data_IF_945168735699
#
_entry.id   IF_945168735699
#
_cell.length_a   1.000
_cell.length_b   1.000
_cell.length_c   1.000
_cell.angle_alpha   90.00
_cell.angle_beta   90.00
_cell.angle_gamma   90.00
#
_symmetry.space_group_name_H-M   'P 1'
#
loop_
_entity.id
_entity.type
_entity.pdbx_description
1 polymer ?
#
# COMPACT_ATOMS: atom_id res chain seq x y z
N UNK A 1 22.73 -19.98 11.76
CA UNK A 1 21.74 -20.23 11.85
C UNK A 1 20.88 -21.35 12.63
N UNK A 2 21.81 -22.82 12.98
CA UNK A 2 20.89 -23.27 13.70
C UNK A 2 20.83 -23.55 15.13
N UNK A 3 21.81 -22.67 16.11
CA UNK A 3 22.15 -22.39 17.51
C UNK A 3 20.44 -21.98 17.81
N UNK A 4 20.23 -21.20 17.39
CA UNK A 4 18.70 -20.57 17.46
C UNK A 4 17.67 -21.65 17.79
N UNK A 5 17.27 -22.51 17.48
CA UNK A 5 16.65 -23.87 17.21
C UNK A 5 16.80 -25.11 17.60
N UNK A 6 18.12 -25.03 18.25
CA UNK A 6 18.45 -26.41 18.81
C UNK A 6 19.32 -26.88 17.51
N UNK A 7 19.35 -26.80 16.71
CA UNK A 7 20.28 -27.43 15.62
C UNK A 7 21.58 -26.67 15.43
N UNK A 8 22.22 -28.31 15.28
CA UNK A 8 23.89 -27.81 14.85
C UNK A 8 23.79 -26.35 14.07
N UNK A 9 25.34 -25.81 14.08
CA UNK A 9 25.29 -24.39 13.31
C UNK A 9 25.84 -24.87 12.03
N UNK A 10 24.87 -24.39 11.01
CA UNK A 10 25.16 -24.47 9.49
C UNK A 10 26.77 -24.40 8.92
N UNK A 11 27.52 -23.49 9.56
CA UNK A 11 28.85 -22.55 9.29
C UNK A 11 28.43 -21.60 7.95
N UNK A 12 27.23 -21.52 8.05
CA UNK A 12 27.12 -20.81 6.29
C UNK A 12 26.43 -19.26 6.86
N UNK A 13 26.92 -18.23 6.54
CA UNK A 13 26.76 -16.86 6.52
C UNK A 13 25.88 -16.53 5.38
N UNK A 14 24.55 -16.12 5.02
CA UNK A 14 24.06 -15.47 3.86
C UNK A 14 24.38 -14.20 3.77
N UNK A 15 24.53 -13.48 2.43
CA UNK A 15 24.47 -12.40 2.21
C UNK A 15 23.28 -11.05 3.07
N UNK A 16 23.81 -9.99 3.26
CA UNK A 16 22.60 -9.08 3.74
C UNK A 16 22.21 -9.18 5.22
N UNK A 17 21.25 -8.21 5.54
CA UNK A 17 21.07 -8.04 7.33
C UNK A 17 20.35 -9.30 7.20
N UNK A 18 20.59 -9.95 8.87
CA UNK A 18 19.65 -11.15 9.28
C UNK A 18 18.45 -10.59 9.43
N UNK A 19 17.16 -11.12 9.55
CA UNK A 19 15.79 -10.90 9.85
C UNK A 19 15.69 -11.71 10.98
N UNK A 20 15.48 -13.22 10.41
CA UNK A 20 14.78 -13.83 11.00
C UNK A 20 15.59 -15.13 10.94
N UNK A 21 15.41 -16.95 11.63
CA UNK A 21 16.08 -17.51 11.28
C UNK A 21 15.86 -18.35 9.93
N UNK A 22 16.42 -18.71 8.96
CA UNK A 22 16.65 -18.89 7.28
C UNK A 22 17.06 -17.43 6.64
N UNK A 23 16.39 -16.61 7.04
CA UNK A 23 15.98 -15.47 6.45
C UNK A 23 16.79 -14.04 6.49
N UNK A 24 17.14 -13.31 5.26
CA UNK A 24 18.10 -11.99 5.11
C UNK A 24 17.43 -11.47 4.18
N UNK A 25 18.01 -9.99 4.47
CA UNK A 25 17.69 -8.91 3.41
C UNK A 25 18.49 -8.36 2.63
N UNK A 26 18.84 -8.55 1.48
CA UNK A 26 19.55 -7.83 0.97
C UNK A 26 19.30 -6.66 0.49
N UNK A 27 20.45 -5.35 -0.18
CA UNK A 27 19.86 -4.68 -1.22
C UNK A 27 19.40 -4.56 -2.22
N UNK A 28 18.84 -3.74 -2.68
CA UNK A 28 17.87 -3.90 -3.53
C UNK A 28 18.78 -3.87 -4.90
N UNK A 29 18.45 -5.15 -6.14
CA UNK A 29 18.65 -4.81 -7.23
C UNK A 29 17.99 -5.78 -8.43
N UNK A 30 18.50 -6.43 -9.73
CA UNK A 30 17.77 -6.97 -10.74
C UNK A 30 18.05 -8.55 -10.75
N UNK A 31 18.53 -9.28 -9.54
CA UNK A 31 18.37 -10.58 -9.81
C UNK A 31 17.54 -11.36 -8.77
N UNK A 32 17.52 -12.50 -8.17
CA UNK A 32 16.38 -13.33 -7.30
C UNK A 32 15.53 -12.22 -5.96
N UNK A 33 14.66 -12.23 -6.30
CA UNK A 33 13.86 -11.51 -4.98
C UNK A 33 13.49 -10.10 -5.11
N UNK A 34 14.73 -9.19 -6.20
CA UNK A 34 14.57 -7.93 -6.18
C UNK A 34 16.00 -7.41 -5.47
N UNK A 35 16.96 -8.96 -5.46
CA UNK A 35 18.33 -8.17 -4.63
C UNK A 35 19.41 -8.44 -6.00
N UNK A 36 21.16 -8.02 -5.32
CA UNK A 36 21.94 -8.15 -6.35
C UNK A 36 22.26 -9.70 -7.07
N UNK A 37 22.00 -10.41 -6.19
CA UNK A 37 21.99 -11.85 -6.34
C UNK A 37 22.08 -12.28 -7.38
N UNK A 38 22.38 -13.26 -8.74
CA UNK A 38 21.86 -13.25 -9.82
C UNK A 38 22.54 -14.89 -10.14
N UNK A 39 23.09 -15.61 -9.01
CA UNK A 39 23.60 -16.95 -8.85
C UNK A 39 23.24 -17.24 -7.11
N UNK A 40 22.81 -18.42 -7.08
CA UNK A 40 22.49 -18.70 -6.00
C UNK A 40 23.64 -18.77 -5.30
N UNK A 41 24.82 -19.16 -5.43
CA UNK A 41 25.70 -19.83 -4.45
C UNK A 41 26.13 -18.22 -4.02
N UNK A 42 25.95 -16.64 -4.71
CA UNK A 42 26.46 -15.73 -4.32
C UNK A 42 25.28 -15.35 -3.29
N UNK A 43 24.46 -15.98 -2.99
CA UNK A 43 23.92 -16.00 -1.48
C UNK A 43 24.22 -16.23 -0.03
N UNK A 44 25.52 -16.83 0.03
CA UNK A 44 26.54 -17.64 1.10
C UNK A 44 27.39 -15.92 0.74
N UNK A 45 27.51 -15.36 1.75
CA UNK A 45 28.91 -14.28 1.52
C UNK A 45 29.96 -15.27 2.38
N UNK A 46 30.13 -16.25 2.96
CA UNK A 46 30.95 -16.87 3.91
C UNK A 46 30.69 -17.87 4.10
N UNK A 47 31.87 -18.97 4.11
CA UNK A 47 31.62 -20.52 4.78
C UNK A 47 32.33 -20.53 5.74
N UNK A 48 32.11 -21.29 6.99
CA UNK A 48 33.31 -21.91 7.85
C UNK A 48 33.74 -23.63 7.32
N UNK A 49 34.89 -23.35 6.93
CA UNK A 49 35.18 -25.03 6.80
C UNK A 49 35.68 -25.98 7.74
N UNK A 50 35.55 -25.57 9.35
CA UNK A 50 35.39 -26.27 10.10
C UNK A 50 33.61 -27.11 10.27
N UNK A 51 32.71 -26.33 10.12
CA UNK A 51 31.70 -26.84 10.27
C UNK A 51 30.14 -27.56 9.39
N UNK A 52 31.02 -27.28 7.85
CA UNK A 52 30.65 -27.62 6.96
C UNK A 52 31.06 -29.33 6.94
N UNK A 53 30.53 -30.12 5.59
CA UNK A 53 31.12 -31.60 5.34
C UNK A 53 30.67 -32.14 4.10
N UNK A 54 31.37 -32.83 3.33
CA UNK A 54 30.34 -33.11 1.87
C UNK A 54 28.86 -33.36 2.22
N UNK A 55 28.53 -33.20 1.28
CA UNK A 55 27.03 -33.81 0.91
C UNK A 55 26.15 -32.77 1.68
N UNK A 56 26.88 -31.87 2.18
CA UNK A 56 26.01 -30.72 3.34
C UNK A 56 24.83 -29.86 1.60
N UNK A 57 23.49 -29.88 2.25
CA UNK A 57 22.42 -29.83 1.64
C UNK A 57 21.94 -28.45 2.07
N UNK A 58 21.63 -27.19 1.02
CA UNK A 58 21.38 -25.84 1.29
C UNK A 58 20.48 -25.24 0.19
N UNK A 59 19.04 -25.08 0.60
CA UNK A 59 17.86 -24.94 -0.63
C UNK A 59 18.01 -23.23 -0.18
N UNK A 60 18.49 -22.16 -1.23
CA UNK A 60 17.91 -20.85 -1.40
C UNK A 60 17.08 -20.69 -2.11
N UNK A 61 16.16 -20.01 -1.35
CA UNK A 61 15.01 -19.84 -2.11
C UNK A 61 14.33 -18.64 -1.92
N UNK A 62 13.98 -18.01 -2.54
CA UNK A 62 13.05 -16.29 -2.78
C UNK A 62 12.00 -16.23 -2.12
N UNK A 63 11.48 -15.19 -1.16
CA UNK A 63 10.48 -15.14 -0.45
C UNK A 63 8.88 -15.48 -1.18
N UNK A 64 9.54 -14.56 -2.59
CA UNK A 64 8.61 -14.51 -3.22
C UNK A 64 7.68 -15.96 -4.09
N UNK A 65 8.83 -16.96 -4.39
CA UNK A 65 8.68 -18.07 -4.71
C UNK A 65 9.08 -18.11 -5.75
N UNK A 66 9.31 -17.04 -6.69
CA UNK A 66 10.05 -16.86 -8.06
C UNK A 66 10.90 -18.13 -8.91
N UNK A 67 12.08 -18.12 -7.68
CA UNK A 67 13.33 -18.84 -7.99
C UNK A 67 13.77 -19.78 -6.00
N UNK A 68 14.03 -21.07 -6.97
CA UNK A 68 14.52 -21.75 -5.73
C UNK A 68 15.81 -22.64 -6.17
N UNK A 69 16.83 -23.01 -5.39
CA UNK A 69 18.10 -23.51 -5.95
C UNK A 69 18.33 -24.58 -4.23
N UNK A 70 18.55 -26.02 -5.12
CA UNK A 70 19.66 -26.41 -3.97
C UNK A 70 21.18 -26.64 -4.00
N UNK A 71 21.83 -26.54 -3.78
CA UNK A 71 23.10 -26.50 -3.54
C UNK A 71 24.05 -27.55 -2.66
N UNK A 72 25.10 -28.29 -2.97
CA UNK A 72 25.23 -28.88 -2.13
C UNK A 72 26.70 -29.23 -2.24
N UNK A 73 27.93 -29.53 -0.54
CA UNK A 73 28.87 -29.40 -0.93
C UNK A 73 29.38 -30.46 -1.53
N UNK A 74 30.72 -30.39 -2.67
CA UNK A 74 31.64 -30.82 -2.79
C UNK A 74 32.63 -31.68 -2.02
N UNK A 75 33.13 -32.69 -2.59
CA UNK A 75 34.47 -32.65 -1.77
C UNK A 75 35.43 -32.24 -1.51
N UNK A 76 35.21 -31.00 -2.63
CA UNK A 76 36.38 -29.68 -2.60
C UNK A 76 36.33 -28.80 -1.57
N UNK A 77 35.25 -28.95 -1.27
CA UNK A 77 34.71 -27.92 -0.24
C UNK A 77 33.54 -26.65 -0.58
N UNK A 78 33.46 -26.65 -1.90
CA UNK A 78 32.77 -25.78 -3.14
C UNK A 78 31.12 -26.24 -3.07
N UNK A 79 30.11 -25.14 -2.85
CA UNK A 79 28.69 -25.03 -3.06
C UNK A 79 28.56 -25.63 -4.53
N UNK A 80 28.13 -26.45 -4.99
CA UNK A 80 27.43 -26.80 -6.34
C UNK A 80 26.26 -26.87 -6.64
N UNK A 81 25.69 -26.32 -7.62
CA UNK A 81 24.42 -26.79 -8.13
C UNK A 81 23.37 -27.64 -8.19
N UNK A 82 22.69 -28.34 -7.72
CA UNK A 82 22.09 -30.22 -7.84
C UNK A 82 20.33 -30.05 -8.29
N UNK A 83 20.25 -30.90 -8.51
CA UNK A 83 18.56 -30.90 -8.93
C UNK A 83 18.15 -30.69 -7.59
N UNK A 84 16.71 -29.88 -7.45
CA UNK A 84 15.56 -29.05 -6.50
C UNK A 84 14.83 -30.31 -6.47
N UNK A 85 15.28 -30.88 -5.07
CA UNK A 85 14.16 -32.31 -4.80
C UNK A 85 12.37 -31.60 -4.86
N UNK A 86 11.80 -32.75 -5.37
CA UNK A 86 10.18 -32.82 -5.47
C UNK A 86 9.71 -31.77 -4.44
N UNK A 87 9.79 -31.75 -2.99
CA UNK A 87 9.21 -31.60 -1.99
C UNK A 87 9.86 -30.25 -1.76
N UNK A 88 10.91 -29.67 -2.16
CA UNK A 88 11.57 -28.20 -2.52
C UNK A 88 10.80 -27.35 -3.81
N UNK A 89 10.28 -28.00 -4.36
CA UNK A 89 9.61 -27.47 -5.92
C UNK A 89 7.99 -27.41 -5.13
N UNK A 90 7.63 -28.33 -4.44
CA UNK A 90 6.05 -28.45 -3.90
C UNK A 90 6.01 -27.34 -2.97
N UNK A 91 7.11 -26.87 -2.00
CA UNK A 91 7.74 -25.98 -1.47
C UNK A 91 7.41 -24.27 -2.17
N UNK A 92 8.31 -24.26 -3.13
CA UNK A 92 8.61 -23.33 -3.93
C UNK A 92 7.24 -22.75 -4.50
N UNK A 93 6.22 -23.78 -4.83
CA UNK A 93 4.81 -23.55 -5.92
C UNK A 93 3.86 -22.87 -4.73
N UNK A 94 4.22 -23.78 -3.55
CA UNK A 94 3.60 -23.09 -2.62
C UNK A 94 3.36 -22.10 -2.18
N UNK A 95 4.94 -21.14 -2.25
CA UNK A 95 4.92 -20.01 -1.68
C UNK A 95 4.51 -18.85 -3.04
N UNK A 96 4.57 -19.31 -4.11
CA UNK A 96 4.29 -19.03 -5.10
C UNK A 96 3.00 -18.33 -5.77
N UNK A 97 2.39 -19.75 -4.75
CA UNK A 97 0.41 -19.35 -5.04
C UNK A 97 -0.11 -18.76 -4.22
N UNK A 98 0.44 -18.74 -2.97
CA UNK A 98 0.48 -17.74 -2.19
C UNK A 98 0.87 -16.73 -1.51
N UNK A 99 1.28 -16.10 -3.03
CA UNK A 99 2.04 -14.42 -2.61
C UNK A 99 0.70 -13.34 -2.99
N UNK A 100 0.63 -12.24 -2.35
CA UNK A 100 0.29 -11.54 -3.16
C UNK A 100 0.75 -10.34 -2.62
N UNK A 101 0.36 -9.77 -3.99
CA UNK A 101 0.75 -8.00 -4.44
C UNK A 101 1.03 -7.12 -2.95
N UNK A 102 1.80 -6.56 -3.05
CA UNK A 102 1.95 -5.50 -2.09
C UNK A 102 1.79 -4.33 -2.36
N UNK A 103 0.78 -4.21 -1.64
CA UNK A 103 -0.33 -2.48 -1.86
C UNK A 103 -0.11 -1.79 -0.78
N UNK A 104 -0.11 -0.41 -0.92
CA UNK A 104 0.53 0.50 0.13
C UNK A 104 -1.04 1.32 0.25
N UNK A 105 -1.59 1.61 1.48
CA UNK A 105 -2.90 1.96 2.14
C UNK A 105 -2.45 3.67 2.18
N UNK A 106 -3.07 4.14 1.57
CA UNK A 106 -3.40 5.70 1.80
C UNK A 106 -3.86 6.02 2.28
N UNK A 107 -4.42 6.88 3.61
CA UNK A 107 -5.87 7.66 4.31
C UNK A 107 -5.43 9.20 3.73
N UNK A 108 -6.36 9.54 3.87
CA UNK A 108 -5.98 11.12 4.02
C UNK A 108 -6.80 11.89 5.09
N UNK A 109 -6.54 12.25 6.38
CA UNK A 109 -7.45 12.45 7.67
C UNK A 109 -7.73 14.11 7.14
N UNK A 110 -8.87 14.39 7.37
CA UNK A 110 -9.20 16.18 7.31
C UNK A 110 -10.86 16.44 7.93
N UNK A 111 -10.48 17.75 8.43
CA UNK A 111 -11.94 18.57 9.00
C UNK A 111 -11.97 19.62 8.23
N UNK A 112 -13.74 19.33 8.28
CA UNK A 112 -14.11 20.49 7.49
C UNK A 112 -14.94 21.69 8.64
N UNK A 113 -13.59 22.95 8.49
CA UNK A 113 -13.68 24.14 9.30
C UNK A 113 -14.73 24.72 9.28
N UNK A 114 -14.67 25.80 9.81
CA UNK A 114 -15.69 26.80 9.71
C UNK A 114 -16.18 27.60 8.90
N UNK A 115 -15.14 27.78 8.23
CA UNK A 115 -15.51 28.77 6.88
C UNK A 115 -16.19 27.73 5.95
N UNK A 116 -15.31 26.71 5.24
CA UNK A 116 -15.97 25.45 4.58
C UNK A 116 -17.48 25.26 4.61
N UNK A 117 -18.13 25.35 5.97
CA UNK A 117 -19.36 24.98 6.14
C UNK A 117 -20.55 26.07 6.15
N UNK A 118 -19.79 27.28 6.25
CA UNK A 118 -20.26 28.87 5.81
C UNK A 118 -20.95 29.01 4.18
N UNK A 119 -19.91 28.54 3.51
CA UNK A 119 -20.02 28.24 2.20
C UNK A 119 -21.26 27.39 1.36
N UNK A 120 -21.61 26.65 2.62
CA UNK A 120 -22.35 25.82 1.60
C UNK A 120 -23.38 25.77 2.36
N UNK A 121 -24.00 26.37 3.84
CA UNK A 121 -25.09 26.92 4.91
C UNK A 121 -25.09 27.81 5.37
N UNK A 122 -26.19 28.62 5.72
CA UNK A 122 -25.63 29.80 7.15
C UNK A 122 -26.46 29.25 8.18
N UNK A 123 -26.49 27.84 8.63
CA UNK A 123 -26.83 27.07 9.72
C UNK A 123 -25.26 25.94 9.87
N UNK A 124 -24.45 26.81 10.08
CA UNK A 124 -23.17 25.26 10.52
C UNK A 124 -22.85 24.45 11.47
N UNK A 125 -23.93 24.48 12.15
CA UNK A 125 -24.12 23.44 13.12
C UNK A 125 -24.96 22.62 12.75
N UNK A 126 -26.06 22.81 12.08
CA UNK A 126 -27.23 21.54 11.41
C UNK A 126 -26.47 20.90 10.57
N UNK A 127 -25.94 21.61 9.44
CA UNK A 127 -25.32 20.97 8.55
C UNK A 127 -23.98 19.61 9.23
N UNK A 128 -23.55 19.92 10.56
CA UNK A 128 -22.21 19.14 11.49
C UNK A 128 -23.78 18.29 11.81
N UNK A 129 -24.70 18.39 12.33
CA UNK A 129 -25.57 17.42 13.02
C UNK A 129 -25.84 16.37 11.79
N UNK A 130 -26.31 17.07 10.24
CA UNK A 130 -26.88 16.52 9.42
C UNK A 130 -26.02 14.96 8.72
N UNK A 131 -24.75 15.65 8.94
CA UNK A 131 -23.27 14.57 8.44
C UNK A 131 -23.83 13.41 9.31
N UNK A 132 -23.55 13.96 10.52
CA UNK A 132 -23.42 12.82 11.73
C UNK A 132 -24.65 11.85 11.53
N UNK A 133 -26.08 11.87 11.43
CA UNK A 133 -27.03 11.70 11.03
C UNK A 133 -27.33 11.17 9.54
N UNK A 134 -26.34 11.44 8.85
CA UNK A 134 -26.22 10.57 7.49
C UNK A 134 -27.73 10.81 6.87
N UNK A 135 -27.77 12.16 6.88
CA UNK A 135 -28.88 13.04 6.21
C UNK A 135 -28.18 13.06 4.80
N UNK A 136 -26.54 13.90 5.33
CA UNK A 136 -25.52 14.63 4.13
C UNK A 136 -24.88 13.53 3.99
N UNK A 137 -24.03 13.46 2.53
CA UNK A 137 -23.29 12.45 2.44
C UNK A 137 -21.93 13.06 2.32
N UNK A 138 -20.54 13.18 3.20
CA UNK A 138 -19.63 13.65 3.17
C UNK A 138 -18.79 12.62 1.83
N UNK A 139 -18.39 13.47 0.86
CA UNK A 139 -16.90 12.53 -0.06
C UNK A 139 -15.86 13.35 -0.54
N UNK A 140 -14.82 12.96 -0.57
CA UNK A 140 -13.27 13.54 -1.26
C UNK A 140 -13.21 12.94 -2.81
N UNK A 141 -13.16 13.62 -3.08
CA UNK A 141 -12.68 13.24 -4.58
C UNK A 141 -13.51 12.33 -5.36
N UNK A 142 -14.41 12.25 -5.01
CA UNK A 142 -15.84 11.15 -5.35
C UNK A 142 -15.46 10.05 -4.57
N UNK A 143 -15.13 9.75 -3.43
CA UNK A 143 -15.03 8.65 -3.01
C UNK A 143 -15.60 9.08 -1.57
N UNK A 144 -16.35 8.40 -0.77
CA UNK A 144 -17.12 8.52 0.28
C UNK A 144 -16.29 8.81 1.64
N UNK A 145 -16.14 9.47 2.41
CA UNK A 145 -15.46 9.26 3.81
C UNK A 145 -16.01 8.70 4.63
N UNK A 146 -15.86 8.31 5.75
CA UNK A 146 -15.86 8.01 7.09
C UNK A 146 -15.80 9.23 7.91
N UNK A 147 -16.95 9.46 8.83
CA UNK A 147 -17.33 10.57 9.84
C UNK A 147 -16.40 9.65 10.69
N UNK A 148 -15.48 10.34 11.30
CA UNK A 148 -15.18 10.42 12.61
C UNK A 148 -15.85 10.74 13.71
N UNK A 149 -16.30 10.31 14.75
CA UNK A 149 -16.92 10.81 15.89
C UNK A 149 -16.62 11.69 16.81
N UNK A 150 -17.76 12.42 17.25
CA UNK A 150 -17.18 13.32 18.05
C UNK A 150 -18.02 14.80 17.17
N UNK A 151 -17.42 16.02 17.49
CA UNK A 151 -17.65 17.39 17.50
C UNK A 151 -16.87 17.94 15.97
N UNK A 152 -17.78 18.19 15.13
CA UNK A 152 -17.57 19.26 14.06
C UNK A 152 -17.67 17.62 12.77
N UNK A 153 -16.80 18.27 11.71
CA UNK A 153 -16.81 16.99 10.67
C UNK A 153 -15.38 16.78 10.36
N UNK A 154 -15.17 15.93 11.16
CA UNK A 154 -13.43 14.97 10.92
C UNK A 154 -13.96 13.88 10.03
N UNK A 155 -12.89 13.17 9.52
CA UNK A 155 -12.89 12.01 8.20
C UNK A 155 -11.82 11.59 7.95
N UNK A 156 -12.03 10.22 7.54
CA UNK A 156 -11.48 9.92 6.77
C UNK A 156 -11.44 9.20 5.50
N UNK A 157 -10.57 9.02 4.53
CA UNK A 157 -11.01 8.85 3.30
C UNK A 157 -9.88 7.91 2.79
N UNK A 158 -10.15 6.53 2.31
CA UNK A 158 -9.36 6.21 1.38
C UNK A 158 -9.11 6.53 -0.36
N UNK A 159 -7.58 7.03 -0.47
CA UNK A 159 -6.67 8.11 -1.78
C UNK A 159 -6.54 6.74 -2.43
N UNK A 160 -6.66 5.63 -2.60
CA UNK A 160 -6.48 4.32 -3.43
C UNK A 160 -7.67 4.90 -4.53
N UNK A 161 -8.89 4.52 -4.23
CA UNK A 161 -10.46 5.07 -4.75
C UNK A 161 -10.56 6.45 -5.38
N UNK A 162 -9.76 7.29 -4.81
CA UNK A 162 -9.88 8.83 -6.10
C UNK A 162 -9.48 8.68 -7.19
N UNK A 163 -9.96 9.57 -7.76
CA UNK A 163 -9.09 9.71 -9.70
C UNK A 163 -7.61 10.34 -9.22
N UNK A 164 -6.92 9.88 -10.64
CA UNK A 164 -5.61 10.63 -10.62
C UNK A 164 -5.73 12.27 -9.74
N UNK A 165 -4.50 12.85 -9.16
CA UNK A 165 -4.39 13.58 -8.62
C UNK A 165 -5.53 14.83 -8.44
N UNK A 166 -6.45 13.93 -7.44
CA UNK A 166 -7.56 14.76 -6.56
C UNK A 166 -7.07 15.69 -5.87
N UNK A 167 -5.88 15.89 -5.11
CA UNK A 167 -5.16 17.32 -4.49
C UNK A 167 -4.89 18.07 -5.13
N UNK A 168 -4.97 19.37 -4.87
CA UNK A 168 -4.59 20.70 -5.15
C UNK A 168 -3.40 21.26 -4.19
N UNK A 169 -2.76 21.98 -4.48
CA UNK A 169 -1.38 22.70 -3.42
C UNK A 169 -1.87 24.20 -3.73
N UNK A 170 -1.68 25.52 -2.49
CA UNK A 170 -1.21 26.63 -2.74
C UNK A 170 0.24 27.07 -2.21
N UNK A 171 0.42 28.08 -2.51
CA UNK A 171 1.75 28.73 -2.18
C UNK A 171 2.07 28.43 -0.94
N UNK A 172 0.93 28.58 0.37
CA UNK A 172 1.13 28.33 1.45
C UNK A 172 1.00 26.50 1.84
N UNK A 173 1.71 26.28 2.85
CA UNK A 173 1.62 24.82 2.72
C UNK A 173 0.14 23.70 3.46
N UNK A 174 -0.67 24.12 2.59
CA UNK A 174 -1.93 23.73 2.80
C UNK A 174 -2.39 22.73 1.65
N UNK A 175 -2.94 21.90 2.06
CA UNK A 175 -3.83 21.13 1.10
C UNK A 175 -4.94 21.73 0.83
N UNK A 176 -5.46 21.50 -0.16
CA UNK A 176 -6.87 21.70 -1.08
C UNK A 176 -7.48 20.67 -1.39
N UNK A 177 -8.55 20.07 -0.45
CA UNK A 177 -9.29 18.75 -0.68
C UNK A 177 -10.14 19.00 -1.40
N UNK A 178 -10.54 18.43 -2.15
CA UNK A 178 -11.63 18.40 -3.16
C UNK A 178 -13.50 18.28 -2.62
N UNK A 179 -13.91 18.38 -1.10
CA UNK A 179 -14.73 18.35 -0.18
C UNK A 179 -16.08 18.59 -0.85
N UNK A 180 -17.40 17.53 -1.10
CA UNK A 180 -18.37 17.36 -1.71
C UNK A 180 -19.37 16.90 -0.44
N UNK A 181 -20.76 17.80 -0.47
CA UNK A 181 -21.63 17.44 0.24
C UNK A 181 -22.92 17.08 -0.73
N UNK A 182 -23.21 15.24 -0.92
CA UNK A 182 -24.41 15.24 -1.08
C UNK A 182 -25.56 15.21 -0.19
N UNK A 183 -26.51 15.76 -0.42
CA UNK A 183 -27.86 15.44 0.13
C UNK A 183 -29.17 15.56 -0.88
N UNK A 184 -30.80 15.56 -0.41
CA UNK A 184 -31.59 15.77 -1.00
C UNK A 184 -31.66 17.66 -1.00
N UNK A 185 -32.39 18.01 -2.29
CA UNK A 185 -32.61 19.81 -2.21
C UNK A 185 -33.13 19.74 -1.17
N UNK A 186 -34.53 18.93 -0.71
CA UNK A 186 -35.33 20.08 0.74
C UNK A 186 -34.40 20.01 2.37
N UNK A 187 -33.66 18.66 2.04
CA UNK A 187 -32.64 18.85 3.07
C UNK A 187 -31.45 20.10 3.11
N UNK A 188 -30.79 20.37 1.89
CA UNK A 188 -30.64 21.58 1.78
C UNK A 188 -30.93 22.65 2.10
N UNK A 189 -31.93 22.74 1.94
CA UNK A 189 -33.34 24.28 2.30
C UNK A 189 -33.82 24.25 3.71
N UNK A 190 -33.70 23.13 4.31
CA UNK A 190 -33.84 22.70 5.69
C UNK A 190 -32.51 23.20 6.72
N UNK A 191 -31.31 23.22 5.79
CA UNK A 191 -30.67 23.55 6.43
C UNK A 191 -29.72 25.14 6.39
N UNK A 192 -30.75 25.55 5.11
CA UNK A 192 -30.51 27.02 5.23
C UNK A 192 -29.45 27.42 3.96
N UNK A 193 -29.37 26.63 3.19
CA UNK A 193 -28.45 26.39 2.16
C UNK A 193 -28.59 27.57 1.52
N UNK A 194 -27.82 27.91 0.60
CA UNK A 194 -27.85 29.52 -0.54
C UNK A 194 -28.84 29.30 -1.81
N UNK A 195 -29.80 29.35 -1.68
CA UNK A 195 -31.15 29.32 -3.05
C UNK A 195 -30.81 29.63 -4.63
N UNK A 196 -30.26 31.12 -4.18
CA UNK A 196 -29.98 31.68 -5.20
C UNK A 196 -28.45 31.11 -6.43
N UNK A 197 -27.80 30.09 -5.43
CA UNK A 197 -26.48 29.92 -6.03
C UNK A 197 -27.24 28.42 -6.46
N UNK A 198 -27.96 28.17 -6.29
CA UNK A 198 -28.19 26.50 -7.27
C UNK A 198 -28.17 26.60 -8.95
N UNK A 199 -27.68 25.90 -9.08
CA UNK A 199 -27.83 25.54 -10.93
C UNK A 199 -28.02 24.24 -10.58
N UNK A 200 -28.74 23.61 -12.22
CA UNK A 200 -28.48 22.69 -12.28
C UNK A 200 -27.42 21.94 -12.82
N UNK A 201 -27.55 20.51 -12.98
CA UNK A 201 -26.03 20.03 -13.56
C UNK A 201 -26.07 19.95 -15.05
N UNK A 202 -27.05 19.56 -15.59
CA UNK A 202 -27.40 19.50 -17.13
C UNK A 202 -27.00 21.19 -18.11
N UNK A 203 -27.12 22.21 -17.10
CA UNK A 203 -26.51 24.16 -17.43
C UNK A 203 -25.16 23.79 -17.25
N UNK A 204 -24.78 23.32 -16.34
CA UNK A 204 -23.26 23.22 -16.01
C UNK A 204 -22.30 22.50 -17.05
N UNK A 205 -23.06 21.51 -17.79
CA UNK A 205 -22.55 20.15 -18.51
C UNK A 205 -22.20 20.88 -19.84
N UNK A 206 -23.51 21.79 -20.42
CA UNK A 206 -23.82 22.58 -21.21
C UNK A 206 -23.34 23.75 -21.63
N UNK A 207 -22.64 24.30 -20.51
CA UNK A 207 -21.77 25.71 -20.21
C UNK A 207 -20.16 25.15 -20.43
N UNK A 208 -20.06 24.08 -20.26
CA UNK A 208 -18.38 23.00 -19.97
C UNK A 208 -17.86 23.04 -21.87
N UNK A 209 -19.26 22.30 -22.41
CA UNK A 209 -19.08 21.80 -23.58
C UNK A 209 -18.80 23.39 -24.25
N UNK A 210 -19.84 24.11 -24.47
CA UNK A 210 -19.62 25.35 -25.15
C UNK A 210 -18.54 25.84 -25.04
N UNK A 211 -17.49 25.86 -23.98
CA UNK A 211 -16.43 26.80 -23.64
C UNK A 211 -15.31 25.56 -24.32
N UNK A 212 -15.27 24.40 -24.50
CA UNK A 212 -14.11 23.12 -24.79
C UNK A 212 -14.34 23.71 -26.65
N UNK A 213 -15.45 23.98 -27.03
CA UNK A 213 -15.82 24.01 -28.33
C UNK A 213 -15.12 25.42 -29.01
N UNK A 214 -14.83 26.43 -27.84
CA UNK A 214 -14.37 27.90 -27.94
C UNK A 214 -12.61 28.12 -28.27
N UNK A 215 -11.71 26.91 -27.87
CA UNK A 215 -10.25 26.79 -27.36
C UNK A 215 -9.71 25.80 -28.50
#
# INVERSE_FOLDING_TARGET
MGKLLGYRESGITPVGTYASPGRFFGDHGEGWGGTPVKDPREAIAHVDKSKVFPGMKVLILEVTGDHAAMLEMNDNGEFQIVELPQRARELQLWIRENRETSQLSVLYVGGAGGSLRSGITNFPLALTKAVHEGKVILSVGGVRAFVLPGAGINFIVDVAKMPWRPFNWVPSPAVVAPIEFTMLKKVYFELGGHQRELVLLDDLLKQRESKTDAS
#
